data_IF_129462058681
#
_entry.id   IF_129462058681
#
_cell.length_a   1.000
_cell.length_b   1.000
_cell.length_c   1.000
_cell.angle_alpha   90.00
_cell.angle_beta   90.00
_cell.angle_gamma   90.00
#
_symmetry.space_group_name_H-M   'P 1'
#
loop_
_entity.id
_entity.type
_entity.pdbx_description
1 polymer ?
#
# COMPACT_ATOMS: atom_id res chain seq x y z
N UNK A 1 18.69 4.41 -3.76
CA UNK A 1 17.60 5.45 -4.61
C UNK A 1 17.64 6.81 -3.79
N UNK A 2 17.26 7.54 -4.70
CA UNK A 2 16.96 8.73 -4.27
C UNK A 2 16.16 8.93 -3.06
N UNK A 3 16.15 9.87 -2.33
CA UNK A 3 15.00 10.86 -1.21
C UNK A 3 13.65 11.33 -2.28
N UNK A 4 13.52 11.64 -3.81
CA UNK A 4 12.58 11.61 -4.61
C UNK A 4 12.12 10.09 -4.72
N UNK A 5 12.89 9.26 -5.63
CA UNK A 5 12.26 7.95 -6.23
C UNK A 5 10.85 7.39 -4.49
N UNK A 6 11.83 7.42 -3.24
CA UNK A 6 11.50 6.80 -2.48
C UNK A 6 9.90 7.51 -1.86
N UNK A 7 9.87 9.01 -2.16
CA UNK A 7 8.36 9.49 -2.00
C UNK A 7 7.81 8.95 -2.96
N UNK A 8 8.11 9.22 -4.22
CA UNK A 8 7.25 9.03 -5.41
C UNK A 8 6.89 7.62 -5.15
N UNK A 9 7.86 6.35 -4.48
CA UNK A 9 7.04 4.97 -4.68
C UNK A 9 6.07 5.01 -3.28
N UNK A 10 6.60 5.87 -2.23
CA UNK A 10 5.61 5.72 -0.76
C UNK A 10 4.07 6.20 -1.56
N UNK A 11 4.43 7.62 -2.45
CA UNK A 11 3.00 8.33 -2.76
C UNK A 11 2.20 7.17 -4.08
N UNK A 12 2.80 6.44 -4.59
CA UNK A 12 2.07 5.08 -5.49
C UNK A 12 1.42 3.99 -4.55
N UNK A 13 2.24 3.57 -3.36
CA UNK A 13 1.54 2.39 -2.41
C UNK A 13 0.51 3.10 -1.91
N UNK A 14 0.40 4.54 -1.19
CA UNK A 14 -0.77 5.21 -0.62
C UNK A 14 -2.07 5.04 -1.92
N UNK A 15 -1.72 5.46 -2.80
CA UNK A 15 -3.14 5.69 -3.97
C UNK A 15 -3.34 4.06 -4.03
N UNK A 16 -2.55 2.81 -4.13
CA UNK A 16 -2.80 1.72 -4.18
C UNK A 16 -3.51 1.35 -3.11
N UNK A 17 -3.38 1.15 -2.00
CA UNK A 17 -4.11 1.45 -0.60
C UNK A 17 -5.77 1.99 -0.26
N UNK A 18 -5.57 3.26 -1.21
CA UNK A 18 -6.83 3.68 -1.13
C UNK A 18 -7.78 2.96 -2.38
N UNK A 19 -7.10 2.47 -3.24
CA UNK A 19 -7.74 1.79 -4.59
C UNK A 19 -8.36 0.80 -4.04
N UNK A 20 -7.49 -0.25 -3.12
CA UNK A 20 -8.02 -1.36 -2.38
C UNK A 20 -9.02 -0.84 -1.04
N UNK A 21 -8.98 -0.16 -0.41
CA UNK A 21 -10.35 -0.01 -0.02
C UNK A 21 -11.21 0.63 -0.38
N UNK A 22 -11.85 1.18 -1.54
CA UNK A 22 -12.96 0.99 -2.65
C UNK A 22 -13.17 -0.43 -2.95
N UNK A 23 -12.33 -1.26 -3.22
CA UNK A 23 -12.07 -2.68 -3.78
C UNK A 23 -13.03 -3.33 -1.98
N UNK A 24 -12.60 -3.03 -1.33
CA UNK A 24 -13.25 -3.69 0.07
C UNK A 24 -14.58 -3.16 0.38
N UNK A 25 -15.09 -1.72 0.09
CA UNK A 25 -16.26 -1.46 0.22
C UNK A 25 -17.14 -2.11 -0.65
N UNK A 26 -16.56 -2.63 -1.73
CA UNK A 26 -17.89 -3.23 -2.92
C UNK A 26 -17.82 -4.32 -3.00
N UNK A 27 -17.03 -5.18 -2.21
CA UNK A 27 -17.05 -6.43 -1.73
C UNK A 27 -16.44 -7.22 -0.45
N UNK A 28 -16.62 -6.59 0.66
CA UNK A 28 -16.34 -6.64 2.01
C UNK A 28 -16.06 -8.35 2.22
N UNK A 29 -16.63 -9.30 1.84
CA UNK A 29 -16.63 -10.91 1.90
C UNK A 29 -15.77 -11.21 1.01
N UNK A 30 -15.62 -11.05 -0.01
CA UNK A 30 -14.42 -11.28 -1.16
C UNK A 30 -13.33 -11.59 -0.04
N UNK A 31 -12.41 -12.77 -0.16
CA UNK A 31 -11.35 -13.25 0.65
C UNK A 31 -10.14 -13.03 -0.53
N UNK A 32 -10.36 -13.06 -1.65
CA UNK A 32 -9.03 -12.45 -2.28
C UNK A 32 -8.96 -10.59 -2.62
N UNK A 33 -10.00 -9.88 -2.33
CA UNK A 33 -10.16 -8.86 -2.40
C UNK A 33 -9.16 -7.94 -0.62
N UNK A 34 -9.71 -8.72 0.49
CA UNK A 34 -9.27 -9.08 1.68
C UNK A 34 -7.64 -9.14 1.57
N UNK A 35 -7.17 -10.63 0.88
CA UNK A 35 -5.65 -10.86 0.82
C UNK A 35 -4.90 -9.50 -0.14
N UNK A 36 -5.60 -9.36 -1.25
CA UNK A 36 -5.12 -7.77 -1.74
C UNK A 36 -4.21 -6.70 -1.07
N UNK A 37 -5.63 -6.35 -0.29
CA UNK A 37 -5.64 -5.14 0.93
C UNK A 37 -4.56 -5.13 1.43
N UNK A 38 -4.51 -6.36 1.96
CA UNK A 38 -3.52 -6.65 2.91
C UNK A 38 -2.12 -6.59 2.20
N UNK A 39 -1.72 -7.18 1.14
CA UNK A 39 -0.45 -6.89 0.32
C UNK A 39 -0.55 -5.88 -0.13
N UNK A 40 -1.33 -4.38 -0.53
CA UNK A 40 -0.91 -3.29 -0.35
C UNK A 40 -0.31 -2.31 0.76
N UNK A 41 -1.02 -3.08 2.07
CA UNK A 41 -0.66 -2.75 3.13
C UNK A 41 0.77 -2.87 4.04
N UNK A 42 1.20 -4.15 3.81
CA UNK A 42 2.67 -4.68 4.22
C UNK A 42 3.73 -4.02 3.25
N UNK A 43 2.92 -4.10 1.98
CA UNK A 43 3.96 -2.87 0.77
C UNK A 43 4.22 -1.67 1.12
N UNK A 44 3.25 -1.05 1.69
CA UNK A 44 3.30 0.69 2.71
C UNK A 44 4.20 0.26 3.77
N UNK A 45 3.82 -0.55 4.34
CA UNK A 45 4.75 -0.73 5.99
C UNK A 45 6.27 -1.04 5.63
N UNK A 46 6.67 -1.64 4.87
CA UNK A 46 7.60 -1.75 4.50
C UNK A 46 8.77 -0.94 3.71
N UNK A 47 8.15 0.14 3.21
CA UNK A 47 8.52 1.23 1.84
C UNK A 47 8.66 2.26 3.42
N UNK A 48 7.80 2.60 4.47
CA UNK A 48 7.73 3.08 5.00
C UNK A 48 9.20 3.39 6.43
N UNK A 49 9.20 2.11 6.76
CA UNK A 49 10.28 1.25 7.89
C UNK A 49 11.28 1.53 6.86
N UNK A 50 11.65 1.27 5.34
CA UNK A 50 13.07 1.93 5.03
C UNK A 50 13.48 3.04 4.59
N UNK A 51 12.27 4.23 5.22
CA UNK A 51 12.39 5.39 5.31
C UNK A 51 13.06 5.78 6.47
N UNK A 52 12.31 5.06 7.79
CA UNK A 52 12.11 5.22 9.17
C UNK A 52 13.59 4.88 9.83
N UNK A 53 14.35 3.65 9.45
CA UNK A 53 15.29 3.34 9.69
C UNK A 53 16.92 3.89 8.63
N UNK A 54 16.42 4.63 7.44
CA UNK A 54 17.83 5.21 7.05
C UNK A 54 18.30 6.90 7.55
#
# INVERSE_FOLDING_TARGET
>A
MSEAEIMERIGAACQNVMGMFMAVCGAPDDPAVAEQANGALRELDALMRAVAGA
#
